data_IF_344396025784
#
_entry.id   IF_344396025784
#
_cell.length_a   1.000
_cell.length_b   1.000
_cell.length_c   1.000
_cell.angle_alpha   90.00
_cell.angle_beta   90.00
_cell.angle_gamma   90.00
#
_symmetry.space_group_name_H-M   'P 1'
#
loop_
_entity.id
_entity.type
_entity.pdbx_description
1 polymer ?
#
# COMPACT_ATOMS: atom_id res chain seq x y z
N UNK A 1 -5.58 -7.14 11.02
CA UNK A 1 -4.11 -6.69 11.58
C UNK A 1 -3.38 -7.36 12.69
N UNK A 2 -1.88 -7.85 12.66
CA UNK A 2 -2.33 -8.46 14.50
C UNK A 2 -0.49 -7.73 14.64
N UNK A 3 0.19 -6.86 15.19
CA UNK A 3 1.39 -6.48 15.88
C UNK A 3 1.46 -6.82 17.71
N UNK A 4 2.58 -6.70 17.56
CA UNK A 4 2.81 -6.43 19.06
C UNK A 4 2.86 -5.24 19.54
N UNK A 5 2.16 -4.98 21.08
CA UNK A 5 1.46 -4.24 21.67
C UNK A 5 2.84 -3.60 21.83
N UNK A 6 4.09 -3.77 21.87
CA UNK A 6 5.14 -2.64 22.37
C UNK A 6 5.55 -1.82 20.88
N UNK A 7 5.31 -2.67 19.65
CA UNK A 7 5.53 -1.92 18.62
C UNK A 7 4.42 -1.19 18.48
N UNK A 8 3.05 -1.52 18.52
CA UNK A 8 1.95 -0.24 18.50
C UNK A 8 2.44 0.41 19.77
N UNK A 9 2.80 0.67 20.41
CA UNK A 9 3.17 2.14 21.28
C UNK A 9 4.23 2.87 20.91
N UNK A 10 5.41 2.02 19.85
CA UNK A 10 6.47 2.70 19.85
C UNK A 10 6.12 3.29 18.40
N UNK A 11 4.78 2.93 17.61
CA UNK A 11 4.10 3.70 16.25
C UNK A 11 3.50 4.82 17.21
N UNK A 12 3.72 5.06 18.11
CA UNK A 12 2.26 6.11 18.38
C UNK A 12 0.63 5.72 18.54
N UNK A 13 0.53 4.33 18.45
CA UNK A 13 -0.74 3.42 18.13
C UNK A 13 -2.00 4.45 17.14
N UNK A 14 -2.98 4.60 17.19
CA UNK A 14 -4.02 4.90 16.21
C UNK A 14 -4.36 6.72 16.73
N UNK A 15 -4.06 7.52 15.74
CA UNK A 15 -4.09 8.69 15.25
C UNK A 15 -5.85 8.80 15.37
N UNK A 16 -6.15 10.18 16.16
CA UNK A 16 -7.43 10.18 16.23
C UNK A 16 -7.93 11.27 14.37
N UNK A 17 -8.03 10.38 13.56
CA UNK A 17 -8.29 10.30 12.59
C UNK A 17 -9.76 9.62 12.10
N UNK A 18 -10.75 10.47 10.93
CA UNK A 18 -11.87 10.19 11.06
C UNK A 18 -12.09 9.02 10.19
N UNK A 19 -11.03 8.69 9.36
CA UNK A 19 -10.75 7.50 8.83
C UNK A 19 -9.20 7.07 8.16
N UNK A 20 -9.17 5.71 7.81
CA UNK A 20 -7.71 5.01 7.39
C UNK A 20 -7.08 5.74 8.59
N UNK A 21 -7.24 5.32 10.16
CA UNK A 21 -6.00 4.96 11.03
C UNK A 21 -4.95 3.91 11.12
N UNK A 22 -5.52 2.80 10.44
CA UNK A 22 -4.90 1.56 9.97
C UNK A 22 -4.14 1.60 8.90
N UNK A 23 -4.19 1.83 7.53
CA UNK A 23 -3.74 2.34 6.79
C UNK A 23 -2.74 3.25 7.03
N UNK A 24 -3.01 4.30 7.65
CA UNK A 24 -1.71 5.46 8.21
C UNK A 24 -0.71 4.32 9.01
N UNK A 25 -1.14 3.47 9.76
CA UNK A 25 -0.34 2.80 10.72
C UNK A 25 0.21 1.74 10.35
N UNK A 26 0.20 1.28 9.28
CA UNK A 26 0.89 0.28 7.94
C UNK A 26 1.54 1.08 7.27
N UNK A 27 1.53 2.65 7.10
CA UNK A 27 2.36 3.29 6.23
C UNK A 27 3.61 3.55 6.83
N UNK A 28 3.31 3.79 8.46
CA UNK A 28 4.49 4.55 9.13
C UNK A 28 5.03 3.45 9.91
N UNK A 29 4.39 2.06 10.30
CA UNK A 29 5.26 0.70 10.66
C UNK A 29 6.01 0.86 9.39
N UNK A 30 6.03 0.58 8.20
CA UNK A 30 7.00 0.40 6.80
C UNK A 30 7.88 1.47 6.73
N UNK A 31 7.49 2.67 7.13
CA UNK A 31 8.66 4.02 7.26
C UNK A 31 9.71 3.55 7.77
N UNK A 32 8.99 3.23 9.08
CA UNK A 32 10.00 2.74 10.52
C UNK A 32 11.16 1.81 10.06
N UNK A 33 10.93 1.17 8.75
CA UNK A 33 11.33 -0.23 8.45
C UNK A 33 11.13 -1.64 8.94
N UNK A 34 9.45 -1.73 9.48
CA UNK A 34 9.11 -2.65 9.92
C UNK A 34 8.74 -3.15 8.66
N UNK A 35 8.79 -4.80 9.18
CA UNK A 35 8.08 -5.29 7.97
C UNK A 35 6.63 -5.92 7.92
N UNK A 36 5.75 -5.25 6.70
CA UNK A 36 4.77 -5.43 6.67
C UNK A 36 4.32 -6.56 5.92
N UNK A 37 3.80 -8.13 6.47
CA UNK A 37 3.28 -8.69 5.33
C UNK A 37 2.00 -8.93 4.99
N UNK A 38 1.20 -9.10 4.02
CA UNK A 38 0.07 -9.55 3.41
C UNK A 38 -0.19 -10.90 2.93
N UNK A 39 -0.52 -11.68 3.81
CA UNK A 39 -1.13 -12.69 3.48
C UNK A 39 -2.43 -13.29 3.54
N UNK A 40 -2.73 -14.02 1.88
CA UNK A 40 -3.68 -14.94 1.94
C UNK A 40 -3.99 -15.27 2.79
N UNK A 41 -3.41 -16.55 3.28
CA UNK A 41 -3.95 -17.15 4.19
C UNK A 41 -4.23 -16.82 5.82
N UNK A 42 -4.04 -15.62 5.64
CA UNK A 42 -4.19 -14.61 6.94
C UNK A 42 -5.78 -14.38 6.96
N UNK A 43 -7.20 -15.45 6.88
CA UNK A 43 -8.24 -14.91 6.70
C UNK A 43 -9.06 -14.61 8.08
N UNK A 44 -9.06 -13.57 8.27
CA UNK A 44 -10.23 -12.92 9.80
C UNK A 44 -11.70 -12.10 8.88
N UNK A 45 -12.46 -13.10 9.53
CA UNK A 45 -14.12 -13.13 9.58
C UNK A 45 -14.22 -11.81 10.33
N UNK A 46 -15.06 -10.24 9.63
CA UNK A 46 -15.46 -9.61 9.84
C UNK A 46 -17.22 -9.90 10.46
N UNK A 47 -17.83 -8.99 11.38
CA UNK A 47 -19.04 -8.75 11.65
C UNK A 47 -19.77 -8.14 10.08
N UNK A 48 -20.69 -8.71 10.14
CA UNK A 48 -21.72 -8.56 8.69
C UNK A 48 -23.11 -7.66 8.98
N UNK A 49 -22.94 -6.98 10.57
CA UNK A 49 -23.70 -6.20 10.84
C UNK A 49 -24.05 -4.95 10.73
N UNK A 50 -25.95 -5.01 9.82
CA UNK A 50 -25.87 -3.60 9.34
C UNK A 50 -26.01 -2.47 10.30
N UNK A 51 -26.41 -2.55 11.55
CA UNK A 51 -26.85 -1.72 12.55
C UNK A 51 -24.89 -1.99 13.18
N UNK A 52 -24.42 -0.61 13.28
CA UNK A 52 -23.45 -0.43 13.60
C UNK A 52 -23.42 0.80 15.00
N UNK A 53 -22.01 0.46 15.76
CA UNK A 53 -22.00 1.80 17.04
C UNK A 53 -21.27 3.02 16.26
N UNK A 54 -21.12 2.83 14.75
CA UNK A 54 -20.39 4.70 14.80
C UNK A 54 -20.66 4.71 12.88
N UNK A 55 -21.44 5.53 12.88
CA UNK A 55 -22.08 6.18 11.74
C UNK A 55 -20.44 6.58 10.64
N UNK A 56 -20.56 6.23 9.34
CA UNK A 56 -19.50 5.86 8.89
C UNK A 56 -18.53 4.64 9.11
N UNK A 57 -18.76 3.71 9.78
CA UNK A 57 -18.19 2.34 10.11
C UNK A 57 -18.36 1.65 9.48
N UNK A 58 -17.95 0.00 9.46
CA UNK A 58 -17.83 -0.63 8.81
C UNK A 58 -19.81 -1.34 8.32
N UNK A 59 -20.50 -0.75 9.35
CA UNK A 59 -22.02 -1.30 8.99
C UNK A 59 -22.91 -0.03 7.65
N UNK A 60 -22.00 1.11 8.12
CA UNK A 60 -22.99 2.18 7.32
C UNK A 60 -21.91 1.62 5.89
N UNK A 61 -20.87 1.29 5.51
CA UNK A 61 -20.37 1.04 4.28
C UNK A 61 -21.36 -0.53 3.82
N UNK A 62 -21.56 -1.14 4.38
CA UNK A 62 -22.11 -2.39 4.18
C UNK A 62 -23.84 -2.05 4.11
N UNK A 63 -24.41 -1.02 4.56
CA UNK A 63 -25.66 -0.61 3.60
C UNK A 63 -25.50 0.30 2.76
N UNK A 64 -24.51 0.82 2.28
CA UNK A 64 -24.32 1.37 1.03
C UNK A 64 -24.07 0.83 -0.13
N UNK A 65 -23.50 -0.40 0.39
CA UNK A 65 -23.16 -1.64 -0.48
C UNK A 65 -23.97 -2.14 -0.91
N UNK A 66 -25.34 -2.66 -0.34
CA UNK A 66 -26.16 -3.14 -0.15
C UNK A 66 -27.68 -2.54 -1.20
N UNK A 67 -27.54 -1.10 -1.11
CA UNK A 67 -28.56 -0.13 -1.84
C UNK A 67 -27.63 0.21 -2.89
N UNK A 68 -26.37 0.71 -2.88
CA UNK A 68 -25.50 1.13 -4.13
C UNK A 68 -25.11 0.40 -5.36
N UNK A 69 -24.15 -1.00 -4.39
CA UNK A 69 -23.97 -2.42 -5.42
C UNK A 69 -22.44 -2.06 -5.29
N UNK A 70 -21.87 -3.18 -5.55
CA UNK A 70 -20.55 -3.31 -5.68
C UNK A 70 -19.79 -2.00 -6.90
N UNK A 71 -20.73 -1.86 -7.66
CA UNK A 71 -20.05 -1.03 -9.06
C UNK A 71 -19.71 0.49 -8.56
N UNK A 72 -20.70 0.71 -7.07
CA UNK A 72 -20.08 1.86 -6.74
C UNK A 72 -18.82 2.24 -5.48
N UNK A 73 -18.33 1.06 -5.23
CA UNK A 73 -16.86 0.99 -4.84
C UNK A 73 -15.87 1.25 -5.58
N UNK A 74 -15.03 2.19 -5.37
CA UNK A 74 -13.89 2.73 -6.43
C UNK A 74 -12.49 2.54 -5.79
N UNK A 75 -11.25 1.95 -6.45
CA UNK A 75 -10.55 1.11 -5.84
C UNK A 75 -9.27 1.43 -6.90
N UNK A 76 -7.82 1.70 -6.28
CA UNK A 76 -7.04 2.29 -7.31
C UNK A 76 -6.55 0.98 -8.41
N UNK A 77 -6.50 1.72 -9.87
CA UNK A 77 -6.05 0.76 -10.26
C UNK A 77 -5.18 -0.34 -10.55
N UNK A 78 -5.61 -1.54 -10.78
CA UNK A 78 -4.23 -2.40 -10.62
C UNK A 78 -2.92 -2.43 -10.81
N UNK A 79 -3.03 -2.22 -12.49
CA UNK A 79 -1.48 -1.56 -13.42
C UNK A 79 -0.43 -0.75 -12.41
N UNK A 80 -1.34 0.63 -11.94
CA UNK A 80 -0.99 1.48 -11.10
C UNK A 80 -0.28 1.14 -9.89
N UNK A 81 -1.16 0.18 -9.25
CA UNK A 81 -0.24 -0.47 -7.91
C UNK A 81 0.62 -1.78 -8.22
N UNK A 82 0.49 -2.06 -9.30
CA UNK A 82 1.77 -3.08 -10.08
C UNK A 82 3.07 -2.37 -10.38
N UNK A 83 2.97 -0.96 -10.79
CA UNK A 83 3.66 -0.38 -11.37
C UNK A 83 4.88 -0.26 -9.84
N UNK A 84 3.86 0.57 -8.88
CA UNK A 84 4.11 1.33 -7.74
C UNK A 84 5.14 0.14 -7.02
N UNK A 85 4.22 -1.25 -7.17
CA UNK A 85 5.01 -2.26 -6.38
C UNK A 85 6.79 -2.76 -6.94
N UNK A 86 6.54 -2.98 -8.46
CA UNK A 86 7.95 -2.98 -9.09
C UNK A 86 9.14 -1.99 -8.60
N UNK A 87 8.55 -0.57 -8.70
CA UNK A 87 9.46 0.24 -8.49
C UNK A 87 10.04 0.19 -6.81
N UNK A 88 8.82 -0.39 -5.73
CA UNK A 88 9.60 -0.58 -4.53
C UNK A 88 10.57 -1.89 -4.40
N UNK A 89 9.99 -2.92 -5.11
CA UNK A 89 11.04 -3.66 -5.50
C UNK A 89 12.50 -3.36 -5.80
N UNK A 90 12.52 -2.51 -7.04
CA UNK A 90 13.72 -2.00 -7.57
C UNK A 90 14.67 -1.44 -6.39
N UNK A 91 13.70 -0.16 -5.76
CA UNK A 91 14.34 0.70 -4.74
C UNK A 91 14.89 -0.35 -3.67
N UNK A 92 13.99 -1.47 -3.13
CA UNK A 92 14.64 -2.43 -2.10
C UNK A 92 16.02 -3.31 -2.50
N UNK A 93 16.01 -3.28 -4.23
CA UNK A 93 17.58 -3.94 -4.64
C UNK A 93 18.36 -3.20 -4.75
N UNK A 94 18.09 -1.61 -5.07
CA UNK A 94 19.55 -0.51 -5.24
C UNK A 94 20.19 -0.24 -3.99
N UNK A 95 18.88 -0.27 -2.48
CA UNK A 95 19.33 -0.08 -1.56
C UNK A 95 20.32 -1.51 -1.11
N UNK A 96 19.88 -2.60 -0.79
CA UNK A 96 20.65 -3.47 -0.95
C UNK A 96 22.30 -3.61 -1.46
N UNK A 97 22.07 -3.58 -2.47
CA UNK A 97 23.48 -3.59 -3.88
C UNK A 97 24.04 -1.85 -3.31
N UNK A 98 23.83 -1.29 -2.88
CA UNK A 98 24.52 0.40 -3.35
C UNK A 98 24.36 0.66 -4.24
N UNK A 99 23.82 0.14 -5.47
CA UNK A 99 23.74 1.03 -6.75
C UNK A 99 22.07 1.61 -6.62
N UNK A 100 22.44 3.10 -7.10
CA UNK A 100 21.15 3.81 -7.32
C UNK A 100 21.40 4.22 -8.95
N UNK A 101 22.42 3.61 -9.90
CA UNK A 101 21.90 3.97 -11.00
C UNK A 101 20.42 4.34 -11.68
N UNK A 102 20.20 2.84 -11.97
CA UNK A 102 19.10 2.30 -12.51
C UNK A 102 17.56 3.18 -11.93
N UNK A 103 17.92 3.12 -10.75
CA UNK A 103 16.71 3.29 -9.82
C UNK A 103 16.57 5.04 -10.27
N UNK A 104 17.51 5.95 -10.07
CA UNK A 104 17.88 7.45 -10.18
C UNK A 104 16.82 7.68 -11.70
N UNK A 105 17.14 7.40 -12.39
CA UNK A 105 16.23 7.09 -13.81
C UNK A 105 14.69 6.78 -13.63
N UNK A 106 14.46 5.65 -13.22
CA UNK A 106 13.24 5.24 -13.09
C UNK A 106 12.40 6.17 -12.10
N UNK A 107 12.86 6.79 -10.49
CA UNK A 107 12.01 7.25 -9.94
C UNK A 107 12.04 8.75 -9.82
N UNK A 108 13.01 9.26 -10.91
CA UNK A 108 13.55 10.89 -11.61
C UNK A 108 13.41 11.81 -10.38
N UNK A 109 14.43 11.11 -9.29
CA UNK A 109 15.19 11.79 -8.55
C UNK A 109 16.86 11.77 -8.73
N UNK A 110 17.68 12.61 -7.97
CA UNK A 110 19.10 12.28 -7.88
C UNK A 110 19.77 11.46 -7.44
N UNK A 111 21.48 10.73 -7.92
CA UNK A 111 21.97 10.08 -6.95
C UNK A 111 22.28 10.23 -5.91
N UNK A 112 22.38 12.04 -5.83
CA UNK A 112 22.90 11.87 -4.34
C UNK A 112 22.21 12.21 -3.48
N UNK A 113 20.50 13.02 -4.00
CA UNK A 113 19.51 12.45 -3.29
C UNK A 113 19.32 11.45 -2.88
N UNK A 114 19.54 10.39 -3.59
CA UNK A 114 18.76 8.84 -3.17
C UNK A 114 19.99 8.01 -2.18
N UNK A 115 21.74 8.57 -2.59
CA UNK A 115 22.33 8.21 -1.53
C UNK A 115 22.10 8.75 -0.30
N UNK A 116 21.64 10.18 -0.04
CA UNK A 116 21.39 10.56 1.29
C UNK A 116 20.17 10.10 2.04
N UNK A 117 19.47 9.87 1.35
CA UNK A 117 18.04 9.25 1.81
C UNK A 117 18.48 7.93 2.57
N UNK A 118 19.46 7.21 1.43
CA UNK A 118 19.62 5.92 1.81
C UNK A 118 20.11 6.33 2.99
N UNK A 119 21.20 6.93 3.75
CA UNK A 119 22.07 6.56 4.64
C UNK A 119 21.10 7.29 6.24
N UNK A 120 20.03 7.64 6.05
CA UNK A 120 19.07 7.97 7.15
C UNK A 120 17.91 6.50 7.14
N UNK A 121 17.74 5.92 6.24
CA UNK A 121 16.99 4.93 6.27
C UNK A 121 17.38 3.73 7.38
N UNK A 122 16.52 2.87 8.21
CA UNK A 122 17.37 1.71 9.09
C UNK A 122 17.19 0.61 7.76
N UNK A 123 16.82 0.63 6.68
CA UNK A 123 16.53 -0.74 5.98
C UNK A 123 16.05 -0.30 4.43
N UNK A 124 16.43 -1.24 3.62
CA UNK A 124 15.38 -1.35 2.42
C UNK A 124 13.85 -0.76 2.03
N UNK A 125 13.44 -1.16 3.26
CA UNK A 125 11.85 -0.98 2.81
C UNK A 125 11.53 0.18 3.40
N UNK A 126 12.30 1.05 4.67
CA UNK A 126 12.00 2.29 4.77
C UNK A 126 12.49 3.10 3.85
N UNK A 127 13.63 2.74 2.99
CA UNK A 127 14.00 3.47 1.66
C UNK A 127 12.91 3.55 0.78
N UNK A 128 12.47 2.55 0.50
CA UNK A 128 11.70 2.07 -0.65
C UNK A 128 10.23 2.90 -0.45
N UNK A 129 9.53 3.39 0.72
CA UNK A 129 8.83 4.35 1.21
C UNK A 129 8.61 5.56 1.00
N UNK A 130 10.02 6.17 0.98
CA UNK A 130 10.47 7.47 0.98
C UNK A 130 10.99 7.90 -0.32
N UNK A 131 11.44 7.07 -1.34
CA UNK A 131 11.78 7.41 -2.52
C UNK A 131 10.82 6.76 -3.89
N UNK A 132 10.16 6.29 -3.54
CA UNK A 132 9.06 5.63 -4.55
C UNK A 132 8.17 6.49 -4.92
N UNK A 133 7.41 7.56 -6.11
CA UNK A 133 6.82 8.21 -5.92
C UNK A 133 5.16 7.84 -6.11
N UNK A 134 4.35 8.01 -6.00
CA UNK A 134 2.99 7.82 -6.51
C UNK A 134 3.28 7.25 -8.57
N UNK A 135 2.49 6.71 -8.76
CA UNK A 135 2.32 6.81 -11.08
C UNK A 135 2.68 8.19 -11.74
N UNK A 136 3.15 8.60 -12.02
CA UNK A 136 2.53 9.90 -13.09
C UNK A 136 1.46 10.04 -13.26
N UNK A 137 1.04 11.12 -13.06
CA UNK A 137 -0.39 11.63 -13.14
C UNK A 137 -1.52 11.10 -12.12
N UNK A 138 -0.71 10.35 -11.22
CA UNK A 138 -1.38 10.17 -9.50
C UNK A 138 -2.27 8.58 -9.66
N UNK A 139 -2.24 8.16 -8.97
CA UNK A 139 -3.21 7.02 -8.64
C UNK A 139 -4.58 6.71 -9.73
N UNK A 140 -4.95 6.33 -9.90
CA UNK A 140 -6.48 6.05 -11.02
C UNK A 140 -6.73 4.98 -9.99
N UNK A 141 -7.89 5.74 -9.89
CA UNK A 141 -9.43 5.21 -9.36
C UNK A 141 -10.47 4.69 -10.09
N UNK A 142 -10.67 3.58 -9.97
CA UNK A 142 -11.72 2.59 -11.51
C UNK A 142 -12.62 1.91 -9.93
N UNK A 143 -13.77 1.80 -10.89
CA UNK A 143 -15.07 0.88 -10.44
C UNK A 143 -14.17 -0.29 -10.03
N UNK A 144 -14.94 -0.94 -8.53
CA UNK A 144 -14.48 -2.34 -8.72
C UNK A 144 -14.27 -4.04 -9.78
N UNK A 145 -15.57 -3.90 -9.99
CA UNK A 145 -15.28 -4.55 -11.31
C UNK A 145 -14.41 -4.47 -12.02
N UNK A 146 -14.43 -3.38 -12.76
CA UNK A 146 -13.36 -3.06 -13.51
C UNK A 146 -12.05 -3.67 -13.03
N UNK A 147 -11.87 -3.17 -11.82
CA UNK A 147 -10.31 -3.09 -10.99
C UNK A 147 -10.38 -4.96 -11.16
N UNK A 148 -11.30 -6.10 -11.00
CA UNK A 148 -11.32 -7.44 -11.50
C UNK A 148 -10.48 -7.78 -12.95
N UNK A 149 -11.62 -7.10 -13.83
CA UNK A 149 -10.82 -7.38 -15.04
C UNK A 149 -9.68 -6.99 -15.30
N UNK A 150 -9.31 -5.66 -15.16
CA UNK A 150 -7.41 -5.31 -15.19
C UNK A 150 -6.88 -6.45 -14.27
N UNK A 151 -7.16 -6.82 -12.86
CA UNK A 151 -6.31 -7.61 -12.22
C UNK A 151 -6.12 -9.41 -13.47
N UNK A 152 -6.97 -9.69 -13.87
CA UNK A 152 -6.69 -11.04 -13.97
C UNK A 152 -6.48 -10.60 -15.71
N UNK A 153 -6.36 -9.70 -16.08
CA UNK A 153 -5.62 -9.54 -17.58
C UNK A 153 -3.75 -9.41 -17.32
N UNK A 154 -3.67 -8.72 -15.97
CA UNK A 154 -2.57 -8.96 -15.63
C UNK A 154 -1.87 -9.83 -14.93
N UNK A 155 -2.84 -11.09 -14.56
CA UNK A 155 -1.68 -11.91 -14.30
C UNK A 155 -2.31 -13.39 -14.49
N UNK A 156 -3.20 -12.75 -16.30
CA UNK A 156 -2.92 -14.09 -17.09
C UNK A 156 -1.53 -13.60 -17.95
N UNK A 157 -1.24 -12.52 -18.35
CA UNK A 157 -0.04 -12.26 -19.01
C UNK A 157 1.40 -12.97 -18.23
N UNK A 158 2.10 -13.73 -19.36
CA UNK A 158 3.13 -14.38 -19.13
C UNK A 158 4.46 -13.76 -18.34
N UNK A 159 4.85 -12.43 -18.25
CA UNK A 159 5.29 -11.32 -18.07
C UNK A 159 5.06 -10.78 -16.67
N UNK A 160 3.92 -11.45 -15.98
CA UNK A 160 3.88 -11.25 -14.13
C UNK A 160 5.03 -12.60 -13.68
N UNK A 161 5.23 -13.40 -14.35
CA UNK A 161 6.60 -14.39 -13.48
C UNK A 161 7.83 -14.29 -13.51
N UNK A 162 7.82 -12.72 -13.86
CA UNK A 162 9.50 -12.10 -14.07
C UNK A 162 9.44 -11.17 -12.90
#
# INVERSE_FOLDING_TARGET
MGLRATTYATLGGFLPVMRGEDARLVDDAARAGLRVRRDAASIVHTSDRRVGRVRGGLATVLCDLDRDGLGSVSVAHPADQLWQYRLHAAARRAFAGGDFVALSAQVGLDRDHLLGVARDCPNAEAFAMRVVPVPPGGMRHIPFVAAEAALAALTASPAAAA
#
